data_IF_481415833984
#
_entry.id   IF_481415833984
#
_cell.length_a   1.000
_cell.length_b   1.000
_cell.length_c   1.000
_cell.angle_alpha   90.00
_cell.angle_beta   90.00
_cell.angle_gamma   90.00
#
_symmetry.space_group_name_H-M   'P 1'
#
loop_
_entity.id
_entity.type
_entity.pdbx_description
1 polymer ?
#
# COMPACT_ATOMS: atom_id res chain seq x y z
N UNK A 1 3.07 -35.34 -7.77
CA UNK A 1 2.94 -34.35 -7.40
C UNK A 1 1.56 -33.46 -7.61
N UNK A 2 0.88 -33.68 -6.47
CA UNK A 2 -0.59 -32.60 -6.94
C UNK A 2 0.21 -31.25 -7.37
N UNK A 3 -1.00 -30.62 -8.25
CA UNK A 3 -1.21 -29.36 -8.91
C UNK A 3 -1.76 -29.19 -7.58
N UNK A 4 -1.88 -28.50 -6.43
CA UNK A 4 -2.65 -27.48 -5.89
C UNK A 4 -3.20 -26.74 -6.64
N UNK A 5 -4.42 -26.39 -7.26
CA UNK A 5 -5.11 -25.60 -8.29
C UNK A 5 -4.85 -24.28 -6.89
N UNK A 6 -3.95 -23.17 -7.83
CA UNK A 6 -3.73 -22.01 -6.87
C UNK A 6 -5.48 -21.43 -6.73
N UNK A 7 -5.99 -21.47 -5.71
CA UNK A 7 -6.89 -20.99 -4.94
C UNK A 7 -7.12 -19.59 -5.17
N UNK A 8 -8.01 -18.99 -5.90
CA UNK A 8 -8.10 -17.30 -5.87
C UNK A 8 -8.09 -16.25 -4.45
N UNK A 9 -7.70 -17.20 -3.18
CA UNK A 9 -8.42 -17.14 -1.76
C UNK A 9 -6.78 -16.25 -1.48
N UNK A 10 -6.60 -14.91 -1.08
CA UNK A 10 -5.23 -14.72 -0.22
C UNK A 10 -4.90 -15.21 1.10
N UNK A 11 -3.50 -15.90 1.03
CA UNK A 11 -3.02 -16.81 2.08
C UNK A 11 -1.78 -15.56 2.84
N UNK A 12 -1.84 -15.62 3.92
CA UNK A 12 -1.08 -14.78 4.95
C UNK A 12 0.53 -14.96 4.76
N UNK A 13 0.88 -16.61 4.40
CA UNK A 13 2.41 -17.05 4.12
C UNK A 13 2.76 -16.52 2.67
N UNK A 14 1.94 -15.97 1.95
CA UNK A 14 2.41 -15.76 0.55
C UNK A 14 1.46 -14.22 0.89
N UNK A 15 1.10 -13.51 1.03
CA UNK A 15 0.73 -11.83 0.97
C UNK A 15 1.58 -10.92 1.27
N UNK A 16 1.50 -10.06 1.07
CA UNK A 16 2.53 -8.70 1.56
C UNK A 16 1.18 -7.78 1.19
N UNK A 17 1.43 -6.59 2.07
CA UNK A 17 0.42 -5.33 1.91
C UNK A 17 1.05 -4.25 1.25
N UNK A 18 0.56 -3.75 0.17
CA UNK A 18 1.29 -2.26 -0.57
C UNK A 18 0.24 -1.13 -0.41
N UNK A 19 1.12 0.01 0.28
CA UNK A 19 0.46 1.01 0.63
C UNK A 19 0.55 2.19 -0.65
N UNK A 20 -0.20 2.73 -1.65
CA UNK A 20 -0.05 3.81 -2.17
C UNK A 20 -0.11 5.19 -1.94
N UNK A 21 0.51 6.25 -1.75
CA UNK A 21 -0.15 7.78 -1.63
C UNK A 21 -0.75 8.01 -0.96
N UNK A 22 -0.74 7.91 0.39
CA UNK A 22 -1.99 8.03 0.97
C UNK A 22 -1.18 9.38 2.13
N UNK A 23 -1.15 10.49 1.09
CA UNK A 23 -0.69 11.37 1.60
C UNK A 23 -1.70 12.70 1.99
N UNK A 24 -0.92 13.90 2.94
CA UNK A 24 -2.12 14.60 3.29
C UNK A 24 -2.31 15.55 2.40
N UNK A 25 -1.97 16.07 1.45
CA UNK A 25 -2.55 17.15 0.38
C UNK A 25 -3.47 16.57 -1.03
N UNK A 26 -2.88 15.44 -1.06
CA UNK A 26 -3.61 14.58 -1.81
C UNK A 26 -5.02 13.86 -1.32
N UNK A 27 -5.23 14.08 -0.34
CA UNK A 27 -6.21 13.80 0.77
C UNK A 27 -7.13 14.64 0.41
N UNK A 28 -6.76 16.07 0.14
CA UNK A 28 -7.76 16.73 0.41
C UNK A 28 -8.42 16.68 -1.27
N UNK A 29 -8.17 16.18 -2.55
CA UNK A 29 -9.02 16.01 -2.95
C UNK A 29 -10.14 14.89 -2.67
N UNK A 30 -10.42 14.19 -1.74
CA UNK A 30 -10.92 13.30 -1.61
C UNK A 30 -12.24 14.00 -0.61
N UNK A 31 -13.78 13.29 -0.95
CA UNK A 31 -14.45 14.06 0.07
C UNK A 31 -14.38 13.66 1.39
N UNK A 32 -14.66 14.02 2.72
CA UNK A 32 -14.49 13.75 3.77
C UNK A 32 -14.93 12.29 4.30
N UNK A 33 -16.14 11.94 4.05
CA UNK A 33 -16.44 11.03 4.52
C UNK A 33 -16.19 9.78 3.82
N UNK A 34 -15.64 9.89 2.80
CA UNK A 34 -15.27 8.96 2.08
C UNK A 34 -13.39 8.20 2.55
N UNK A 35 -12.60 9.68 2.79
CA UNK A 35 -11.57 9.93 3.22
C UNK A 35 -11.49 9.04 5.04
N UNK A 36 -12.19 9.42 5.07
CA UNK A 36 -12.71 8.60 7.01
C UNK A 36 -12.78 7.29 6.59
N UNK A 37 -13.68 6.99 5.67
CA UNK A 37 -13.74 5.45 5.61
C UNK A 37 -12.77 4.66 5.04
N UNK A 38 -11.50 5.49 4.09
CA UNK A 38 -10.46 4.74 3.55
C UNK A 38 -9.41 4.53 4.62
N UNK A 39 -9.31 5.97 5.09
CA UNK A 39 -8.60 5.76 6.41
C UNK A 39 -8.69 4.50 7.23
N UNK A 40 -9.87 4.37 8.03
CA UNK A 40 -10.56 3.19 8.42
C UNK A 40 -10.07 2.11 8.00
N UNK A 41 -10.21 1.58 7.21
CA UNK A 41 -9.93 0.35 6.22
C UNK A 41 -8.72 -0.01 6.17
N UNK A 42 -8.34 0.92 5.89
CA UNK A 42 -6.17 0.98 5.84
C UNK A 42 -5.41 0.85 6.87
N UNK A 43 -6.37 1.15 8.27
CA UNK A 43 -5.84 0.99 9.67
C UNK A 43 -5.82 -0.89 9.86
N UNK A 44 -7.12 -1.08 9.33
CA UNK A 44 -7.79 -2.27 9.54
C UNK A 44 -6.69 -3.42 8.97
N UNK A 45 -6.61 -2.61 7.97
CA UNK A 45 -5.83 -3.97 7.10
C UNK A 45 -4.14 -3.63 7.42
N UNK A 46 -3.37 -2.95 7.78
CA UNK A 46 -2.36 -2.56 8.72
C UNK A 46 -2.08 -3.14 9.79
N UNK A 47 -3.09 -3.34 11.17
CA UNK A 47 -3.66 -4.06 11.88
C UNK A 47 -3.57 -5.58 12.07
N UNK A 48 -4.56 -5.91 10.62
CA UNK A 48 -4.04 -7.39 10.27
C UNK A 48 -2.53 -7.88 9.69
N UNK A 49 -2.24 -7.21 9.16
CA UNK A 49 -0.72 -6.92 8.49
C UNK A 49 0.01 -7.15 9.47
N UNK A 50 0.04 -6.58 10.66
CA UNK A 50 0.53 -7.12 12.23
C UNK A 50 0.04 -8.30 12.81
N UNK A 51 -1.07 -8.14 12.68
CA UNK A 51 -1.35 -9.50 13.34
C UNK A 51 -0.77 -10.80 12.59
N UNK A 52 -1.05 -11.11 11.08
CA UNK A 52 -0.92 -11.95 10.25
C UNK A 52 0.72 -11.96 10.03
N UNK A 53 1.67 -11.27 10.30
CA UNK A 53 3.42 -11.08 9.69
C UNK A 53 3.42 -10.60 8.99
N UNK A 54 2.51 -9.92 8.07
CA UNK A 54 2.57 -9.58 6.55
C UNK A 54 3.94 -8.86 6.60
N UNK A 55 4.38 -8.66 5.20
CA UNK A 55 5.36 -7.58 5.16
C UNK A 55 4.39 -6.22 4.87
N UNK A 56 4.81 -5.04 4.60
CA UNK A 56 4.47 -3.70 4.28
C UNK A 56 5.14 -2.77 4.15
N UNK A 57 4.15 -2.54 2.40
CA UNK A 57 5.15 -1.72 1.50
C UNK A 57 4.43 -0.68 1.35
N UNK A 58 4.92 1.21 1.65
CA UNK A 58 4.73 1.72 1.28
C UNK A 58 5.32 3.12 0.69
N UNK A 59 4.63 3.58 -0.62
CA UNK A 59 5.01 4.96 -1.22
C UNK A 59 4.42 5.84 -0.76
N UNK A 60 5.13 7.42 -1.35
CA UNK A 60 4.76 8.18 -1.25
C UNK A 60 5.19 9.23 -3.07
N UNK A 61 4.22 10.08 -3.64
CA UNK A 61 4.24 10.21 -4.87
C UNK A 61 4.53 12.16 -4.70
N UNK A 62 5.40 12.24 -5.15
CA UNK A 62 6.40 13.60 -5.23
C UNK A 62 5.88 14.34 -3.86
N UNK A 63 7.09 13.92 -2.53
CA UNK A 63 6.50 14.22 -1.60
C UNK A 63 6.46 15.50 -0.70
N UNK A 64 7.71 16.14 -1.50
CA UNK A 64 7.75 17.55 -1.47
C UNK A 64 6.92 18.45 -2.12
N UNK A 65 5.98 17.91 -2.98
CA UNK A 65 4.64 19.08 -3.39
C UNK A 65 3.28 18.05 -2.35
N UNK A 66 3.63 16.96 -2.45
CA UNK A 66 1.94 16.34 -1.81
C UNK A 66 2.02 16.21 -0.56
N UNK A 67 3.27 16.43 0.39
CA UNK A 67 3.62 16.32 1.88
C UNK A 67 3.71 14.83 1.98
N UNK A 68 4.03 14.52 3.32
CA UNK A 68 4.24 13.13 4.11
C UNK A 68 2.76 12.20 3.99
N UNK A 69 2.96 10.90 4.58
CA UNK A 69 1.99 10.04 4.63
C UNK A 69 0.85 10.56 5.83
N UNK A 70 -0.38 10.50 5.41
CA UNK A 70 -1.55 11.11 6.62
C UNK A 70 -1.23 10.88 8.11
N UNK A 71 -1.07 11.39 9.16
CA UNK A 71 -1.01 11.18 10.53
C UNK A 71 -1.67 10.59 10.78
N UNK A 72 -2.79 10.22 10.67
CA UNK A 72 -3.65 9.28 10.71
C UNK A 72 -3.38 7.35 10.63
N UNK A 73 -2.29 7.37 9.76
CA UNK A 73 -2.21 5.81 9.22
C UNK A 73 -0.43 5.86 10.00
N UNK A 74 0.37 6.89 11.03
CA UNK A 74 1.38 6.99 10.92
C UNK A 74 1.95 6.15 12.25
N UNK A 75 1.50 5.80 13.35
CA UNK A 75 1.26 4.87 14.59
C UNK A 75 1.39 3.44 13.92
N UNK A 76 0.71 2.66 12.99
CA UNK A 76 0.75 1.45 12.42
C UNK A 76 1.77 1.11 11.09
N UNK A 77 2.48 2.26 11.08
CA UNK A 77 3.30 2.48 10.25
C UNK A 77 5.22 2.19 10.67
N UNK A 78 5.15 2.45 12.05
CA UNK A 78 6.08 2.98 12.99
C UNK A 78 7.57 2.74 12.31
N UNK A 79 7.77 1.63 11.74
CA UNK A 79 8.87 0.89 11.55
C UNK A 79 8.78 1.01 9.66
N UNK A 80 7.93 1.47 8.88
CA UNK A 80 7.63 1.28 7.86
C UNK A 80 8.35 2.65 7.01
N UNK A 81 9.30 2.74 6.28
CA UNK A 81 9.66 4.02 5.65
C UNK A 81 9.20 4.05 4.33
N UNK A 82 8.35 5.24 4.02
CA UNK A 82 8.11 5.15 2.35
C UNK A 82 9.09 5.25 1.15
N UNK A 83 8.72 4.50 0.48
CA UNK A 83 9.83 4.77 -0.80
C UNK A 83 9.22 5.68 -1.59
N UNK A 84 9.74 7.27 -1.72
CA UNK A 84 9.34 7.86 -2.33
C UNK A 84 9.38 8.21 -4.05
N UNK A 85 8.58 8.64 -4.77
CA UNK A 85 8.41 8.12 -6.52
C UNK A 85 7.94 9.38 -6.77
N UNK A 86 8.29 9.47 -8.11
CA UNK A 86 7.80 10.86 -9.62
C UNK A 86 6.57 9.70 -10.50
N UNK A 87 7.24 8.80 -10.70
CA UNK A 87 6.09 7.87 -11.16
C UNK A 87 4.58 7.44 -10.98
N UNK A 88 3.37 7.61 -11.58
CA UNK A 88 2.67 6.84 -11.13
C UNK A 88 2.67 5.69 -11.14
N UNK A 89 2.50 4.41 -11.70
CA UNK A 89 3.16 3.60 -11.57
C UNK A 89 4.23 3.18 -10.58
N UNK A 90 4.00 2.19 -9.46
CA UNK A 90 5.23 2.31 -8.58
C UNK A 90 5.87 1.32 -9.30
N UNK A 91 5.37 0.24 -9.58
CA UNK A 91 6.51 -0.25 -10.66
C UNK A 91 7.64 -0.09 -11.47
N UNK A 92 7.00 1.75 -11.79
CA UNK A 92 8.57 2.60 -12.49
C UNK A 92 9.25 2.37 -11.46
N UNK A 93 9.46 2.68 -9.99
CA UNK A 93 10.15 3.21 -9.12
C UNK A 93 11.02 1.63 -9.23
N UNK A 94 12.53 1.37 -9.56
CA UNK A 94 13.16 0.34 -9.13
C UNK A 94 13.34 0.33 -7.84
N UNK A 95 13.36 1.16 -6.41
CA UNK A 95 13.70 0.71 -5.32
C UNK A 95 12.30 -0.27 -4.60
N UNK A 96 10.86 0.76 -5.26
CA UNK A 96 9.65 -0.40 -4.82
C UNK A 96 9.58 -2.02 -5.20
N UNK A 97 10.25 -1.85 -6.88
CA UNK A 97 10.49 -3.66 -6.94
C UNK A 97 11.71 -4.12 -6.22
N UNK A 98 12.63 -3.20 -5.87
CA UNK A 98 13.68 -4.11 -4.86
C UNK A 98 13.68 -4.37 -3.56
N UNK A 99 12.41 -4.10 -3.19
CA UNK A 99 11.84 -4.10 -1.59
C UNK A 99 10.53 -4.82 -1.60
N UNK A 100 9.88 -4.95 -2.66
CA UNK A 100 8.88 -6.46 -2.53
C UNK A 100 9.15 -7.59 -2.22
N UNK A 101 8.44 -8.37 -1.58
CA UNK A 101 8.81 -9.51 -1.08
C UNK A 101 8.63 -10.73 -2.01
N UNK A 102 9.90 -11.33 -2.70
CA UNK A 102 10.23 -12.01 -4.08
C UNK A 102 9.35 -13.91 -3.68
N UNK A 103 9.36 -14.37 -2.53
CA UNK A 103 8.75 -15.45 -1.92
C UNK A 103 7.46 -15.18 -1.47
N UNK A 104 6.66 -13.89 -1.46
CA UNK A 104 4.95 -13.42 -1.33
C UNK A 104 4.36 -13.05 -2.71
N UNK A 105 3.87 -13.53 -2.87
CA UNK A 105 3.81 -13.26 -4.91
C UNK A 105 2.26 -12.78 -4.38
N UNK A 106 1.63 -12.71 -3.80
CA UNK A 106 0.18 -11.95 -3.55
C UNK A 106 0.00 -10.45 -3.27
N UNK A 107 -0.49 -9.69 -3.65
CA UNK A 107 -0.22 -8.26 -2.71
C UNK A 107 -1.49 -8.34 -2.86
N UNK A 108 -1.72 -7.34 -1.78
CA UNK A 108 -2.65 -6.86 -1.70
C UNK A 108 -2.68 -5.25 -1.53
N UNK A 109 -3.05 -4.81 -2.24
CA UNK A 109 -2.96 -3.04 -3.19
C UNK A 109 -4.39 -2.39 -2.39
N UNK A 110 -3.59 -1.18 -1.81
CA UNK A 110 -4.51 -0.08 -1.23
C UNK A 110 -3.85 1.26 -1.44
N UNK A 111 -5.07 2.37 -1.52
CA UNK A 111 -4.01 3.90 -1.28
C UNK A 111 -4.86 4.61 -2.27
N UNK A 112 -4.21 5.48 -2.79
CA UNK A 112 -4.91 6.48 -3.40
C UNK A 112 -3.87 7.10 -4.64
N UNK A 113 -4.30 7.57 -6.05
CA UNK A 113 -5.93 7.53 -6.26
C UNK A 113 -5.97 5.69 -7.09
N UNK A 114 -7.45 5.70 -6.71
CA UNK A 114 -7.64 4.58 -7.42
C UNK A 114 -7.36 3.93 -9.10
N UNK A 115 -8.09 5.43 -9.78
CA UNK A 115 -7.94 5.45 -11.05
C UNK A 115 -6.57 5.90 -11.91
N UNK A 116 -5.37 6.27 -11.00
CA UNK A 116 -4.08 6.84 -11.45
C UNK A 116 -2.90 5.60 -10.17
N UNK A 117 -2.81 6.29 -9.40
CA UNK A 117 -1.54 5.26 -8.89
C UNK A 117 -1.67 4.00 -8.80
N UNK A 118 -2.46 3.58 -8.30
CA UNK A 118 -3.35 2.10 -8.11
C UNK A 118 -3.39 1.37 -9.00
N UNK A 119 -4.25 1.88 -10.40
CA UNK A 119 -4.86 0.84 -11.55
C UNK A 119 -3.48 0.79 -12.61
N UNK A 120 -2.35 2.33 -11.91
CA UNK A 120 -1.24 1.65 -13.02
C UNK A 120 -0.21 0.70 -12.50
N UNK A 121 -0.54 0.70 -10.95
CA UNK A 121 0.61 -0.34 -10.50
C UNK A 121 0.27 -1.57 -10.15
N UNK A 122 -1.35 -2.24 -10.40
CA UNK A 122 -1.93 -3.54 -10.63
C UNK A 122 -1.61 -3.95 -11.77
#
# INVERSE_FOLDING_TARGET
MAKTSASGIVQASTSQLVIIDMQAKLSLAMPPLALQSVVKNIQILLQSASHLALPVLLTEQYPKGLGATLAALTSDLSDVHAIPKMAFSACKEPKFGQKLNRDRSQIILTGMEAHICILQTA
#
